data_IF_863694819203
#
_entry.id   IF_863694819203
#
_cell.length_a   1.000
_cell.length_b   1.000
_cell.length_c   1.000
_cell.angle_alpha   90.00
_cell.angle_beta   90.00
_cell.angle_gamma   90.00
#
_symmetry.space_group_name_H-M   'P 1'
#
loop_
_entity.id
_entity.type
_entity.pdbx_description
1 polymer ?
#
# COMPACT_ATOMS: atom_id res chain seq x y z
N UNK A 1 -16.76 14.13 -4.98
CA UNK A 1 -15.89 13.12 -5.29
C UNK A 1 -15.74 12.45 -3.34
N UNK A 2 -15.74 11.51 -2.76
CA UNK A 2 -15.44 11.21 -1.87
C UNK A 2 -14.87 11.56 -0.61
N UNK A 3 -14.69 12.27 0.37
CA UNK A 3 -14.12 12.62 1.15
C UNK A 3 -14.55 11.32 2.59
N UNK A 4 -12.82 11.13 3.30
CA UNK A 4 -12.92 9.77 4.45
C UNK A 4 -12.54 10.57 5.49
N UNK A 5 -12.81 9.92 6.59
CA UNK A 5 -12.16 10.26 8.02
C UNK A 5 -11.03 9.94 8.06
N UNK A 6 -9.36 10.48 7.94
CA UNK A 6 -8.77 9.39 7.99
C UNK A 6 -7.64 10.30 9.22
N UNK A 7 -8.10 10.95 10.11
CA UNK A 7 -7.48 11.22 11.15
C UNK A 7 -6.23 10.12 12.05
N UNK A 8 -6.79 8.95 12.23
CA UNK A 8 -5.77 8.15 12.88
C UNK A 8 -4.71 8.21 12.49
N UNK A 9 -4.77 7.48 10.65
CA UNK A 9 -3.53 7.53 10.33
C UNK A 9 -2.37 8.53 9.92
N UNK A 10 -3.37 9.81 10.13
CA UNK A 10 -2.51 11.38 9.97
C UNK A 10 -1.80 11.45 11.05
N UNK A 11 -2.57 11.33 12.36
CA UNK A 11 -1.53 11.75 13.94
C UNK A 11 -0.74 10.84 13.27
N UNK A 12 -0.81 9.62 13.61
CA UNK A 12 0.39 8.26 13.18
C UNK A 12 1.69 8.83 12.44
N UNK A 13 1.11 9.63 11.28
CA UNK A 13 2.38 9.74 10.06
C UNK A 13 2.95 11.15 10.47
N UNK A 14 2.29 11.86 10.96
CA UNK A 14 3.02 12.91 11.36
C UNK A 14 3.93 13.13 13.04
N UNK A 15 3.74 12.16 13.55
CA UNK A 15 4.28 11.78 15.00
C UNK A 15 5.44 11.06 14.61
N UNK A 16 5.52 10.11 13.45
CA UNK A 16 6.57 9.43 12.35
C UNK A 16 7.60 10.22 12.10
N UNK A 17 6.94 11.39 11.30
CA UNK A 17 8.06 12.62 10.60
C UNK A 17 7.75 13.51 10.81
N UNK A 18 7.29 14.06 12.69
CA UNK A 18 8.16 15.22 13.06
C UNK A 18 7.28 16.13 12.37
N UNK A 19 6.37 16.09 11.90
CA UNK A 19 5.43 17.32 11.38
C UNK A 19 4.19 17.70 11.61
N UNK A 20 4.25 19.19 11.95
CA UNK A 20 3.51 19.92 12.31
C UNK A 20 2.26 20.23 11.78
N UNK A 21 0.55 20.46 12.41
CA UNK A 21 -0.42 20.71 11.91
C UNK A 21 0.11 22.22 11.34
N UNK A 22 0.33 22.87 11.60
CA UNK A 22 1.13 24.70 10.99
C UNK A 22 2.11 24.68 9.85
N UNK A 23 3.10 23.87 9.60
CA UNK A 23 3.68 23.09 8.48
C UNK A 23 2.74 22.67 7.56
N UNK A 24 2.04 21.79 7.94
CA UNK A 24 0.86 21.62 6.55
C UNK A 24 0.21 21.99 6.17
N UNK A 25 -0.44 22.72 7.49
CA UNK A 25 -1.17 24.40 6.69
C UNK A 25 -0.82 25.08 5.80
N UNK A 26 1.02 25.35 6.05
CA UNK A 26 1.48 26.24 5.20
C UNK A 26 1.57 25.73 3.66
N UNK A 27 2.38 24.75 3.43
CA UNK A 27 2.62 23.95 2.57
C UNK A 27 1.59 23.08 2.20
N UNK A 28 0.30 22.86 2.41
CA UNK A 28 -1.16 22.74 1.68
C UNK A 28 -1.57 23.82 1.26
N UNK A 29 -1.47 24.88 1.34
CA UNK A 29 -1.91 26.22 1.25
C UNK A 29 -3.32 26.14 1.71
N UNK A 30 -3.80 25.22 2.88
CA UNK A 30 -5.23 25.07 4.02
C UNK A 30 -4.94 25.97 4.90
N UNK A 31 -6.07 26.23 5.21
CA UNK A 31 -6.47 27.03 6.37
C UNK A 31 -6.04 26.36 7.84
N UNK A 32 -5.42 26.63 8.82
CA UNK A 32 -5.11 26.08 9.95
C UNK A 32 -6.42 25.45 10.07
N UNK A 33 -7.68 25.79 10.74
CA UNK A 33 -8.75 25.37 11.16
C UNK A 33 -8.96 23.94 10.13
N UNK A 34 -8.90 24.17 9.35
CA UNK A 34 -9.68 23.01 7.82
C UNK A 34 -8.36 21.86 8.40
N UNK A 35 -7.02 21.92 8.23
CA UNK A 35 -6.22 21.32 8.87
C UNK A 35 -6.15 20.73 10.47
N UNK A 36 -6.42 21.65 11.35
CA UNK A 36 -7.01 20.75 12.15
C UNK A 36 -8.02 19.79 12.40
N UNK A 37 -9.17 20.72 11.55
CA UNK A 37 -10.28 19.66 10.91
C UNK A 37 -10.18 18.26 11.04
N UNK A 38 -8.99 17.89 10.05
CA UNK A 38 -8.39 16.81 9.47
C UNK A 38 -7.91 15.76 10.65
N UNK A 39 -7.56 16.19 11.61
CA UNK A 39 -7.06 15.35 12.65
C UNK A 39 -7.68 15.04 13.57
N UNK A 40 -8.87 15.98 13.60
CA UNK A 40 -10.24 15.62 14.61
C UNK A 40 -11.55 15.22 13.87
N UNK A 41 -11.47 14.65 12.75
CA UNK A 41 -12.37 13.63 12.36
C UNK A 41 -13.30 14.07 11.24
N UNK A 42 -12.84 15.30 10.85
CA UNK A 42 -13.74 16.05 9.95
C UNK A 42 -13.15 15.36 8.53
N UNK A 43 -14.14 14.94 7.78
CA UNK A 43 -14.03 14.00 6.27
C UNK A 43 -12.93 15.17 5.45
N UNK A 44 -12.06 14.81 5.17
CA UNK A 44 -10.68 15.10 4.43
C UNK A 44 -11.01 14.83 2.58
N UNK A 45 -11.07 15.72 1.97
CA UNK A 45 -11.23 15.65 0.67
C UNK A 45 -10.12 14.74 -0.17
N UNK A 46 -10.38 14.28 -1.12
CA UNK A 46 -9.29 13.41 -1.78
C UNK A 46 -7.80 14.16 -2.52
N UNK A 47 -8.27 15.38 -2.69
CA UNK A 47 -7.06 16.28 -3.31
C UNK A 47 -6.51 16.65 -2.04
N UNK A 48 -7.04 16.80 -1.08
CA UNK A 48 -6.34 17.65 0.86
C UNK A 48 -5.68 16.29 0.77
N UNK A 49 -6.37 15.20 0.68
CA UNK A 49 -5.66 13.41 1.06
C UNK A 49 -4.07 12.99 0.38
N UNK A 50 -3.79 13.72 -1.09
CA UNK A 50 -2.81 13.89 -1.71
C UNK A 50 -2.22 14.77 -1.64
N UNK A 51 -1.99 15.99 -1.17
CA UNK A 51 -1.39 17.21 -1.37
C UNK A 51 -0.69 16.70 0.38
N UNK A 52 -1.50 16.11 1.00
CA UNK A 52 -1.23 15.86 2.88
C UNK A 52 0.30 14.95 2.65
N UNK A 53 -0.60 13.82 2.08
CA UNK A 53 0.54 12.30 0.99
C UNK A 53 1.72 12.97 0.84
N UNK A 54 1.76 14.00 0.04
CA UNK A 54 2.58 14.72 -0.36
C UNK A 54 3.67 15.25 0.06
N UNK A 55 3.35 16.08 1.11
CA UNK A 55 4.02 16.87 1.92
C UNK A 55 4.79 16.08 3.61
N UNK A 56 3.87 15.27 3.44
CA UNK A 56 4.40 14.11 5.32
C UNK A 56 5.48 13.16 4.12
N UNK A 57 5.37 12.61 3.00
CA UNK A 57 6.19 11.67 2.62
C UNK A 57 6.33 10.61 3.53
N UNK A 58 5.07 9.85 3.98
CA UNK A 58 5.30 8.85 4.62
C UNK A 58 4.98 7.71 4.17
N UNK A 59 5.34 6.66 3.53
CA UNK A 59 4.97 5.91 3.04
C UNK A 59 3.84 4.48 3.48
N UNK A 60 3.41 4.36 4.57
CA UNK A 60 2.53 3.87 5.36
C UNK A 60 0.98 4.61 4.91
N UNK A 61 1.23 5.86 5.27
CA UNK A 61 0.09 6.90 4.92
C UNK A 61 -0.40 7.04 3.57
N UNK A 62 0.65 7.44 3.00
CA UNK A 62 0.32 7.37 0.96
C UNK A 62 -0.24 6.07 1.14
N UNK A 63 -0.03 4.63 1.05
CA UNK A 63 -0.78 3.71 1.10
C UNK A 63 -1.90 3.27 1.66
N UNK A 64 -2.29 4.10 2.58
CA UNK A 64 -3.42 4.06 3.61
C UNK A 64 -4.14 4.76 2.84
N UNK A 65 -3.95 6.27 2.39
CA UNK A 65 -4.98 6.65 1.63
C UNK A 65 -5.59 5.81 0.38
N UNK A 66 -4.54 5.64 -0.43
CA UNK A 66 -4.35 5.21 -1.53
C UNK A 66 -5.51 3.46 -1.62
N UNK A 67 -5.54 3.28 -0.55
CA UNK A 67 -6.38 2.20 -0.01
C UNK A 67 -8.10 2.57 0.57
N UNK A 68 -8.00 3.90 1.34
CA UNK A 68 -9.01 4.79 1.54
C UNK A 68 -9.69 5.58 0.78
N UNK A 69 -9.31 5.67 -0.87
CA UNK A 69 -9.72 6.46 -1.45
C UNK A 69 -9.77 5.67 -3.00
N UNK A 70 -9.13 4.65 -3.50
CA UNK A 70 -9.29 3.63 -4.65
C UNK A 70 -9.46 2.03 -4.33
N UNK A 71 -9.39 1.86 -3.12
CA UNK A 71 -9.88 0.04 -2.63
C UNK A 71 -8.31 -0.43 -3.31
N UNK A 72 -6.91 -0.11 -3.17
CA UNK A 72 -5.86 -0.70 -3.28
C UNK A 72 -5.27 -1.36 -2.50
N UNK A 73 -4.71 -2.27 -1.75
CA UNK A 73 -4.04 -2.70 -1.28
C UNK A 73 -3.52 -1.87 0.17
N UNK A 74 -4.46 -2.81 1.34
CA UNK A 74 -4.05 -1.41 2.32
C UNK A 74 -2.37 -1.61 3.06
N UNK A 75 -1.82 -0.98 3.99
CA UNK A 75 -0.88 -1.45 5.08
C UNK A 75 -1.40 -2.96 5.62
N UNK A 76 -0.32 -3.79 5.59
CA UNK A 76 -0.11 -4.51 7.04
C UNK A 76 0.26 -3.70 8.30
N UNK A 77 -0.94 -4.36 9.46
CA UNK A 77 -1.25 -3.47 11.05
C UNK A 77 -1.59 -4.39 11.25
N UNK A 78 -1.53 -5.36 12.58
CA UNK A 78 -1.85 -6.29 13.53
C UNK A 78 -1.81 -5.53 14.52
N UNK A 79 -2.76 -5.47 16.11
CA UNK A 79 -2.99 -5.88 17.17
C UNK A 79 -2.50 -7.23 17.87
N UNK A 80 -2.33 -8.29 16.98
CA UNK A 80 -2.16 -9.57 17.08
C UNK A 80 -0.88 -10.15 17.37
N UNK A 81 0.11 -9.45 16.37
CA UNK A 81 1.43 -9.96 15.79
C UNK A 81 2.16 -8.89 15.81
N UNK A 82 3.52 -8.80 16.04
CA UNK A 82 4.46 -7.94 15.94
C UNK A 82 4.92 -7.32 14.40
N UNK A 83 4.98 -5.84 14.36
CA UNK A 83 5.73 -5.91 13.16
C UNK A 83 7.61 -5.66 13.05
N UNK A 84 8.66 -6.70 13.37
CA UNK A 84 9.44 -7.13 13.69
C UNK A 84 10.24 -7.21 12.31
N UNK A 85 11.38 -7.21 12.02
CA UNK A 85 11.87 -7.98 10.56
C UNK A 85 11.92 -9.64 10.66
N UNK A 86 11.67 -10.56 12.15
CA UNK A 86 11.85 -11.30 12.05
C UNK A 86 10.63 -12.12 11.92
N UNK A 87 9.39 -11.35 12.67
CA UNK A 87 8.03 -11.61 11.82
C UNK A 87 7.74 -11.71 10.62
N UNK A 88 7.70 -10.59 9.40
CA UNK A 88 7.89 -10.57 8.16
C UNK A 88 8.36 -11.21 7.50
N UNK A 89 9.72 -12.08 7.97
CA UNK A 89 10.16 -12.80 7.15
C UNK A 89 9.98 -14.35 7.74
N UNK A 90 9.70 -14.69 8.94
CA UNK A 90 8.30 -16.31 9.20
C UNK A 90 7.12 -16.01 7.99
N UNK A 91 6.21 -14.51 8.17
CA UNK A 91 5.02 -14.66 7.31
C UNK A 91 5.80 -14.76 6.08
N UNK A 92 6.28 -13.61 5.54
CA UNK A 92 7.21 -13.92 3.94
C UNK A 92 7.14 -15.46 3.77
N UNK A 93 7.62 -16.36 4.94
CA UNK A 93 8.28 -17.50 3.67
C UNK A 93 6.78 -18.53 4.53
N UNK A 94 5.74 -18.47 5.04
CA UNK A 94 4.50 -19.26 5.49
C UNK A 94 3.62 -18.72 3.86
N UNK A 95 3.39 -17.35 3.56
CA UNK A 95 2.61 -16.68 2.40
C UNK A 95 2.86 -17.59 0.96
N UNK A 96 4.44 -17.30 0.95
CA UNK A 96 5.25 -18.05 -0.29
C UNK A 96 4.81 -19.65 -0.19
N UNK A 97 5.22 -20.27 0.71
CA UNK A 97 4.94 -21.55 0.70
C UNK A 97 3.25 -22.13 0.34
N UNK A 98 2.29 -21.72 0.80
CA UNK A 98 0.86 -21.63 0.56
C UNK A 98 0.68 -21.59 -1.02
N UNK A 99 1.34 -20.37 -1.09
CA UNK A 99 1.06 -20.51 -3.20
C UNK A 99 1.69 -21.15 -3.70
N UNK A 100 2.63 -21.71 -2.78
CA UNK A 100 3.54 -22.93 -4.31
C UNK A 100 3.03 -23.91 -3.99
N UNK A 101 2.27 -24.33 -2.94
CA UNK A 101 1.54 -25.25 -2.51
C UNK A 101 0.17 -25.53 -3.69
N UNK A 102 0.23 -24.42 -3.90
CA UNK A 102 -1.46 -24.73 -5.36
C UNK A 102 -0.67 -23.94 -6.51
N UNK A 103 0.25 -23.50 -6.65
CA UNK A 103 0.79 -23.43 -7.88
C UNK A 103 0.75 -24.36 -9.12
N UNK A 104 0.69 -26.07 -9.09
CA UNK A 104 0.64 -26.61 -10.03
C UNK A 104 -1.09 -26.49 -10.67
N UNK A 105 -1.63 -26.66 -9.57
CA UNK A 105 -2.86 -26.92 -9.75
C UNK A 105 -3.36 -25.69 -10.72
N UNK A 106 -2.45 -24.43 -10.23
CA UNK A 106 -3.46 -23.42 -10.51
C UNK A 106 -3.07 -23.10 -12.20
N UNK A 107 -1.60 -23.50 -12.11
CA UNK A 107 -0.69 -23.18 -13.53
C UNK A 107 -1.38 -24.24 -14.78
N UNK A 108 -2.11 -25.72 -14.31
CA UNK A 108 -3.06 -26.03 -15.26
C UNK A 108 -4.21 -25.53 -15.55
N UNK A 109 -5.08 -24.43 -14.81
CA UNK A 109 -6.22 -24.38 -14.85
C UNK A 109 -6.02 -23.05 -15.40
N UNK A 110 -4.75 -22.60 -15.43
CA UNK A 110 -4.27 -20.91 -16.61
C UNK A 110 -3.90 -21.71 -17.90
N UNK A 111 -3.67 -23.15 -18.18
CA UNK A 111 -3.47 -23.13 -19.84
C UNK A 111 -4.77 -23.16 -20.33
N UNK A 112 -5.58 -23.77 -19.29
CA UNK A 112 -7.34 -23.52 -20.44
C UNK A 112 -7.76 -22.23 -21.30
N UNK A 113 -8.81 -22.35 -21.87
CA UNK A 113 -9.20 -21.69 -23.14
C UNK A 113 -10.29 -20.84 -21.71
N UNK A 114 -10.34 -19.70 -21.93
CA UNK A 114 -11.24 -18.95 -20.85
C UNK A 114 -12.69 -19.89 -20.63
N UNK A 115 -13.04 -19.88 -22.19
CA UNK A 115 -14.41 -20.48 -22.48
C UNK A 115 -14.49 -21.92 -22.47
N UNK A 116 -13.58 -22.42 -21.40
CA UNK A 116 -13.77 -23.94 -21.00
C UNK A 116 -12.94 -23.78 -19.73
N UNK A 117 -12.69 -22.80 -19.05
CA UNK A 117 -13.20 -22.83 -17.41
C UNK A 117 -14.00 -23.30 -16.87
N UNK A 118 -13.57 -24.57 -15.93
CA UNK A 118 -15.11 -24.74 -14.90
C UNK A 118 -15.21 -24.26 -13.86
N UNK A 119 -15.90 -24.21 -13.33
CA UNK A 119 -16.25 -23.31 -11.53
C UNK A 119 -15.15 -23.90 -10.52
N UNK A 120 -14.57 -25.37 -10.74
CA UNK A 120 -13.42 -25.77 -9.90
C UNK A 120 -12.31 -24.95 -10.21
N UNK A 121 -12.36 -24.81 -11.71
CA UNK A 121 -10.85 -23.82 -12.16
C UNK A 121 -11.04 -22.24 -11.60
N UNK A 122 -11.98 -21.68 -11.97
CA UNK A 122 -11.85 -20.82 -11.13
C UNK A 122 -11.83 -20.30 -9.47
N UNK A 123 -12.86 -20.94 -8.84
CA UNK A 123 -12.16 -21.41 -7.61
C UNK A 123 -10.66 -21.56 -7.02
N UNK A 124 -10.25 -22.36 -8.05
CA UNK A 124 -8.43 -22.81 -7.80
C UNK A 124 -7.78 -21.23 -8.48
N UNK A 125 -8.08 -20.69 -9.35
CA UNK A 125 -7.72 -19.14 -9.80
C UNK A 125 -7.43 -18.04 -8.81
N UNK A 126 -8.74 -18.53 -8.16
CA UNK A 126 -9.30 -17.05 -7.02
C UNK A 126 -8.51 -17.47 -5.64
N UNK A 127 -8.78 -18.61 -5.64
CA UNK A 127 -8.00 -19.08 -4.21
C UNK A 127 -6.21 -18.83 -4.36
N UNK A 128 -5.46 -19.19 -5.49
CA UNK A 128 -4.20 -18.62 -5.93
C UNK A 128 -4.15 -17.33 -6.22
N UNK A 129 -4.82 -16.28 -6.96
CA UNK A 129 -4.68 -14.80 -6.57
C UNK A 129 -4.95 -14.80 -4.74
N UNK A 130 -5.35 -14.82 -4.26
CA UNK A 130 -5.50 -14.39 -2.70
C UNK A 130 -4.19 -14.97 -2.09
N UNK A 131 -3.52 -15.97 -2.09
CA UNK A 131 -2.05 -16.31 -1.71
C UNK A 131 -1.26 -15.45 -2.63
N UNK A 132 -1.50 -14.99 -3.93
CA UNK A 132 -0.32 -13.45 -4.11
C UNK A 132 -0.50 -12.61 -3.56
N UNK A 133 -2.05 -12.24 -3.34
CA UNK A 133 -2.43 -11.07 -2.16
C UNK A 133 -1.88 -10.95 -1.00
N UNK A 134 -2.21 -12.17 -0.33
CA UNK A 134 -0.99 -11.96 0.80
C UNK A 134 0.11 -12.02 0.95
N UNK A 135 0.75 -12.86 -0.08
CA UNK A 135 2.21 -12.63 -0.29
C UNK A 135 2.62 -11.39 -0.09
N UNK A 136 2.23 -10.42 -1.07
CA UNK A 136 2.42 -9.16 -1.73
C UNK A 136 2.10 -7.97 -0.65
N UNK A 137 0.94 -8.14 0.75
CA UNK A 137 0.50 -7.50 1.45
C UNK A 137 1.30 -7.81 2.38
N UNK A 138 2.87 -8.82 2.62
CA UNK A 138 3.79 -8.78 3.36
C UNK A 138 4.92 -8.19 2.89
N UNK A 139 5.07 -8.34 1.73
CA UNK A 139 6.25 -7.83 0.80
C UNK A 139 6.28 -6.40 1.33
N UNK A 140 4.85 -5.59 0.72
CA UNK A 140 5.26 -4.14 0.40
C UNK A 140 5.44 -4.12 2.53
N UNK A 141 5.46 -4.30 3.22
CA UNK A 141 5.21 -4.22 4.24
C UNK A 141 6.61 -3.78 5.17
N UNK A 142 7.27 -5.07 4.52
CA UNK A 142 9.02 -5.40 4.32
C UNK A 142 9.40 -3.99 3.88
N UNK A 143 9.07 -3.72 2.28
CA UNK A 143 9.50 -2.50 1.54
C UNK A 143 9.20 -1.51 2.92
N UNK A 144 8.33 -1.18 3.20
CA UNK A 144 7.93 0.19 4.47
C UNK A 144 8.65 0.11 5.31
N UNK A 145 9.35 -1.24 5.95
CA UNK A 145 10.22 -1.51 7.21
C UNK A 145 11.73 -0.98 6.84
N UNK A 146 12.10 -1.03 5.53
CA UNK A 146 13.55 -0.85 4.86
C UNK A 146 13.51 0.63 4.38
N UNK A 147 12.42 0.69 4.05
CA UNK A 147 12.69 2.41 3.80
C UNK A 147 12.33 3.29 4.56
N UNK A 148 11.61 2.63 5.64
CA UNK A 148 11.86 3.80 7.19
C UNK A 148 13.07 3.64 7.96
N UNK A 149 14.16 2.55 7.81
CA UNK A 149 15.27 2.43 8.24
C UNK A 149 16.37 3.42 7.48
N UNK A 150 16.29 3.81 5.97
CA UNK A 150 16.78 4.31 5.33
C UNK A 150 16.55 6.44 5.30
N UNK A 151 15.20 5.97 5.84
CA UNK A 151 14.57 7.42 6.14
C UNK A 151 14.01 7.86 4.58
N UNK A 152 13.62 7.35 3.77
CA UNK A 152 13.33 7.35 2.50
C UNK A 152 12.14 7.37 1.69
N UNK A 153 11.05 7.38 1.97
CA UNK A 153 9.96 7.18 1.30
C UNK A 153 9.88 6.13 0.04
N UNK A 154 8.99 4.77 0.19
CA UNK A 154 9.01 4.05 -0.96
C UNK A 154 8.38 4.75 -2.23
N UNK A 155 7.93 6.08 -2.11
CA UNK A 155 7.01 6.88 -3.81
C UNK A 155 8.47 6.97 -4.07
N UNK A 156 9.56 7.46 -2.99
CA UNK A 156 11.19 8.00 -3.91
C UNK A 156 11.97 6.90 -4.15
N UNK A 157 11.66 5.56 -3.56
CA UNK A 157 12.17 4.85 -4.04
C UNK A 157 11.98 4.30 -5.96
N UNK A 158 10.30 4.27 -5.43
CA UNK A 158 9.33 3.92 -7.31
C UNK A 158 9.93 5.16 -8.30
N UNK A 159 10.03 6.61 -7.61
CA UNK A 159 10.23 7.06 -8.66
C UNK A 159 11.58 7.09 -9.36
N UNK A 160 12.55 7.26 -8.34
CA UNK A 160 14.16 6.65 -8.98
C UNK A 160 14.13 4.92 -9.91
N UNK A 161 13.18 4.25 -9.29
CA UNK A 161 12.73 2.52 -10.21
C UNK A 161 12.32 2.63 -11.07
N UNK A 162 11.30 3.64 -11.83
CA UNK A 162 10.62 3.74 -12.97
C UNK A 162 10.87 3.75 -13.91
N UNK A 163 12.68 4.46 -14.44
CA UNK A 163 13.42 4.81 -16.03
C UNK A 163 13.80 3.04 -15.76
N UNK A 164 13.95 2.51 -15.00
CA UNK A 164 14.95 0.70 -15.19
C UNK A 164 13.41 -0.11 -15.36
N UNK A 165 12.18 0.29 -14.70
CA UNK A 165 11.04 -0.46 -15.60
C UNK A 165 10.83 -0.30 -16.91
N UNK A 166 11.26 0.90 -17.20
CA UNK A 166 10.74 1.00 -18.77
C UNK A 166 12.17 0.81 -19.70
N UNK A 167 12.87 0.46 -19.08
CA UNK A 167 13.83 0.02 -20.10
C UNK A 167 13.67 -1.55 -20.32
N UNK A 168 12.92 -1.77 -19.07
CA UNK A 168 12.93 -3.46 -19.15
C UNK A 168 11.69 -4.04 -19.71
N UNK A 169 10.58 -2.67 -20.59
CA UNK A 169 9.48 -3.16 -20.41
C UNK A 169 8.63 -3.21 -19.76
N UNK A 170 8.39 -3.21 -18.66
CA UNK A 170 7.33 -3.53 -17.59
C UNK A 170 6.81 -2.42 -17.33
N UNK A 171 7.20 -1.45 -17.57
CA UNK A 171 6.35 -0.12 -18.03
C UNK A 171 6.19 0.65 -19.04
N UNK A 172 5.10 1.28 -19.89
CA UNK A 172 4.96 2.15 -20.60
C UNK A 172 5.67 3.44 -20.61
N UNK A 173 6.63 4.34 -20.97
CA UNK A 173 6.15 5.94 -21.06
C UNK A 173 5.20 6.34 -20.93
N UNK A 174 4.77 7.21 -20.39
CA UNK A 174 3.26 7.91 -20.38
C UNK A 174 3.87 9.08 -21.40
N UNK A 175 3.45 8.84 -22.40
CA UNK A 175 3.91 10.29 -23.44
C UNK A 175 2.84 11.55 -22.87
#
# INVERSE_FOLDING_TARGET
MSSKVISPFLIEASGRKHIQQTHLARETHRAKSTVNGYFNGIPTPVEAMVEIAAVINDSELSQQLAYESFGTLPNFSSDKYEESAFAMDVFQRKESNERKAMKEQAELALTKLNHKLTETDKSVLTAYVNEFLDEILIELKIVGLITRKLDVSTNQLIKKRIPYWVSENYLKTRG
#
